data_IF_367017013597
#
_entry.id   IF_367017013597
#
_cell.length_a   1.000
_cell.length_b   1.000
_cell.length_c   1.000
_cell.angle_alpha   90.00
_cell.angle_beta   90.00
_cell.angle_gamma   90.00
#
_symmetry.space_group_name_H-M   'P 1'
#
loop_
_entity.id
_entity.type
_entity.pdbx_description
1 polymer ?
#
# COMPACT_ATOMS: atom_id res chain seq x y z
N UNK A 1 7.06 -19.96 -4.55
CA UNK A 1 7.20 -20.66 -5.88
C UNK A 1 7.91 -21.64 -6.14
N UNK A 2 9.09 -22.28 -5.82
CA UNK A 2 10.06 -22.93 -5.98
C UNK A 2 9.61 -24.29 -4.93
N UNK A 3 9.59 -24.26 -3.86
CA UNK A 3 9.15 -24.67 -2.61
C UNK A 3 7.44 -25.56 -3.11
N UNK A 4 6.77 -25.03 -3.75
CA UNK A 4 5.36 -25.15 -4.09
C UNK A 4 5.58 -26.64 -5.10
N UNK A 5 6.72 -25.84 -6.35
CA UNK A 5 6.81 -26.79 -6.99
C UNK A 5 7.34 -28.28 -6.56
N UNK A 6 8.72 -28.22 -5.74
CA UNK A 6 8.91 -29.15 -4.98
C UNK A 6 8.03 -29.81 -3.80
N UNK A 7 6.77 -29.33 -3.65
CA UNK A 7 6.28 -29.79 -2.32
C UNK A 7 6.72 -29.81 -1.20
N UNK A 8 7.70 -29.04 -1.01
CA UNK A 8 8.48 -28.73 0.01
C UNK A 8 8.29 -27.42 1.20
N UNK A 9 7.77 -27.16 1.80
CA UNK A 9 7.49 -26.12 3.00
C UNK A 9 8.32 -26.10 4.17
N UNK A 10 9.40 -25.46 4.30
CA UNK A 10 10.02 -26.07 5.56
C UNK A 10 9.43 -24.77 6.63
N UNK A 11 8.65 -23.41 5.86
CA UNK A 11 7.82 -22.31 6.96
C UNK A 11 6.85 -23.18 6.91
N UNK A 12 5.80 -24.11 6.93
CA UNK A 12 4.57 -24.21 7.44
C UNK A 12 3.88 -23.37 6.08
N UNK A 13 2.57 -22.38 7.77
CA UNK A 13 1.61 -21.22 6.53
C UNK A 13 2.60 -20.11 6.55
N UNK A 14 4.11 -20.02 7.04
CA UNK A 14 4.60 -18.82 6.50
C UNK A 14 4.98 -18.45 4.94
N UNK A 15 5.40 -17.60 4.73
CA UNK A 15 6.41 -17.72 3.31
C UNK A 15 7.68 -17.52 3.87
N UNK A 16 8.16 -17.63 3.00
CA UNK A 16 10.09 -18.17 2.98
C UNK A 16 10.38 -17.85 2.23
N UNK A 17 11.63 -17.19 2.64
CA UNK A 17 13.28 -17.07 1.35
C UNK A 17 14.27 -17.88 1.98
N UNK A 18 15.23 -17.69 0.80
CA UNK A 18 16.49 -18.47 1.07
C UNK A 18 17.40 -17.79 1.74
N UNK A 19 18.21 -18.43 1.55
CA UNK A 19 19.68 -18.17 2.72
C UNK A 19 20.65 -17.12 1.78
N UNK A 20 20.71 -17.78 1.01
CA UNK A 20 21.05 -16.80 -0.40
C UNK A 20 20.82 -15.73 -0.38
N UNK A 21 20.92 -14.56 -0.30
CA UNK A 21 20.39 -13.48 -1.13
C UNK A 21 20.97 -12.81 -2.61
N UNK A 22 21.23 -13.74 -3.40
CA UNK A 22 21.61 -13.52 -4.65
C UNK A 22 20.25 -13.95 -5.71
N UNK A 23 18.87 -12.57 -5.84
CA UNK A 23 18.55 -12.83 -6.76
C UNK A 23 18.29 -13.29 -8.13
N UNK A 24 19.65 -13.10 -8.34
CA UNK A 24 20.11 -14.00 -9.56
C UNK A 24 20.11 -15.90 -9.50
N UNK A 25 20.82 -16.42 -8.59
CA UNK A 25 20.56 -17.64 -8.31
C UNK A 25 19.36 -18.32 -7.73
N UNK A 26 18.45 -17.45 -7.03
CA UNK A 26 16.87 -18.14 -6.78
C UNK A 26 16.30 -17.71 -8.11
N UNK A 27 16.71 -16.82 -9.47
CA UNK A 27 15.73 -16.85 -10.09
C UNK A 27 16.09 -17.91 -11.12
N UNK A 28 17.62 -18.29 -11.40
CA UNK A 28 17.98 -19.80 -12.26
C UNK A 28 17.31 -21.05 -11.63
N UNK A 29 17.78 -20.99 -10.33
CA UNK A 29 16.46 -21.95 -9.96
C UNK A 29 15.35 -22.23 -10.00
N UNK A 30 14.97 -21.49 -9.74
CA UNK A 30 13.32 -21.56 -10.53
C UNK A 30 12.82 -21.73 -12.29
N UNK A 31 13.86 -20.81 -12.98
CA UNK A 31 13.78 -20.89 -14.14
C UNK A 31 13.97 -22.39 -14.74
N UNK A 32 15.01 -23.28 -14.60
CA UNK A 32 15.75 -24.50 -14.77
C UNK A 32 15.10 -25.60 -13.53
N UNK A 33 13.79 -25.02 -13.55
CA UNK A 33 13.12 -25.83 -12.17
C UNK A 33 14.06 -27.28 -11.88
N UNK A 34 15.33 -26.76 -11.40
CA UNK A 34 16.56 -27.19 -10.41
C UNK A 34 15.40 -27.60 -9.11
N UNK A 35 15.45 -29.22 -8.24
CA UNK A 35 15.49 -29.55 -7.28
C UNK A 35 15.98 -28.49 -6.20
N UNK A 36 15.51 -27.84 -5.31
CA UNK A 36 15.99 -27.01 -4.19
C UNK A 36 15.57 -27.71 -3.25
N UNK A 37 16.73 -27.71 -1.63
CA UNK A 37 16.83 -28.54 -1.15
C UNK A 37 15.78 -27.66 0.18
N UNK A 38 15.03 -28.57 0.94
CA UNK A 38 14.08 -27.89 1.98
C UNK A 38 15.07 -26.65 3.26
N UNK A 39 16.35 -27.02 3.07
CA UNK A 39 17.59 -26.61 4.07
C UNK A 39 17.70 -25.81 3.19
N UNK A 40 17.48 -25.19 1.88
CA UNK A 40 18.27 -23.89 1.73
C UNK A 40 16.98 -22.82 1.59
N UNK A 41 16.21 -22.73 2.51
CA UNK A 41 15.24 -22.15 2.66
C UNK A 41 14.86 -21.83 4.24
N UNK A 42 14.39 -20.78 4.50
CA UNK A 42 14.20 -20.07 5.84
C UNK A 42 12.64 -19.59 6.08
N UNK A 43 12.25 -19.61 7.17
CA UNK A 43 10.45 -19.43 7.18
C UNK A 43 10.49 -17.31 7.50
N UNK A 44 10.05 -16.65 6.61
CA UNK A 44 10.15 -15.28 6.62
C UNK A 44 8.74 -15.18 7.63
N UNK A 45 9.36 -15.12 9.26
CA UNK A 45 8.20 -14.79 10.15
C UNK A 45 7.89 -13.52 10.38
N UNK A 46 8.16 -12.43 9.55
CA UNK A 46 7.92 -11.06 9.81
C UNK A 46 6.81 -10.76 9.01
N UNK A 47 5.80 -11.27 8.43
CA UNK A 47 4.31 -11.19 8.00
C UNK A 47 3.87 -12.55 7.63
N UNK A 48 2.66 -12.07 7.06
CA UNK A 48 1.70 -13.54 7.15
C UNK A 48 1.66 -13.97 5.50
N UNK A 49 2.28 -12.90 4.49
CA UNK A 49 2.86 -13.31 3.18
C UNK A 49 2.40 -13.99 2.41
N UNK A 50 0.70 -13.20 2.48
CA UNK A 50 -0.38 -14.01 1.68
C UNK A 50 -0.51 -13.49 0.35
N UNK A 51 0.39 -12.87 -0.24
CA UNK A 51 1.02 -12.56 -1.90
C UNK A 51 1.27 -13.60 -2.61
N UNK A 52 2.61 -14.22 -1.58
CA UNK A 52 3.35 -15.73 -1.70
C UNK A 52 2.49 -16.79 -1.71
N UNK A 53 1.55 -17.14 -0.81
CA UNK A 53 0.59 -17.98 -1.23
C UNK A 53 -0.24 -17.48 -2.64
N UNK A 54 -1.10 -16.68 -2.56
CA UNK A 54 -1.75 -16.64 -3.91
C UNK A 54 -1.18 -16.87 -5.09
N UNK A 55 0.04 -16.34 -5.28
CA UNK A 55 1.09 -16.63 -6.23
C UNK A 55 0.86 -18.14 -6.46
N UNK A 56 1.83 -18.46 -5.50
CA UNK A 56 2.16 -19.67 -4.83
C UNK A 56 0.59 -20.68 -5.84
N UNK A 57 -0.04 -20.28 -5.19
CA UNK A 57 -1.19 -21.07 -6.00
C UNK A 57 -1.63 -21.17 -7.19
N UNK A 58 -1.15 -19.28 -7.85
CA UNK A 58 -1.47 -19.16 -9.18
C UNK A 58 -0.75 -20.34 -10.20
N UNK A 59 0.85 -20.03 -9.48
CA UNK A 59 1.94 -20.61 -9.97
C UNK A 59 1.48 -22.40 -10.15
N UNK A 60 0.97 -22.78 -9.56
CA UNK A 60 0.31 -24.82 -9.26
C UNK A 60 -0.51 -24.52 -10.51
N UNK A 61 -1.21 -23.76 -10.54
CA UNK A 61 -2.51 -24.17 -11.97
C UNK A 61 -1.51 -23.84 -13.23
N UNK A 62 -0.81 -22.56 -13.13
CA UNK A 62 -0.13 -22.53 -14.39
C UNK A 62 0.62 -23.28 -14.48
N UNK A 63 1.29 -24.02 -13.85
CA UNK A 63 2.00 -25.10 -14.18
C UNK A 63 1.47 -26.47 -15.05
N UNK A 64 0.00 -26.47 -14.99
CA UNK A 64 -0.46 -27.51 -15.52
C UNK A 64 -0.78 -27.32 -16.99
N UNK A 65 -0.38 -26.08 -17.58
CA UNK A 65 -0.53 -25.48 -18.73
C UNK A 65 0.51 -24.80 -19.57
N UNK A 66 1.69 -25.12 -18.75
CA UNK A 66 3.42 -23.89 -19.28
C UNK A 66 4.18 -24.65 -18.51
N UNK A 67 4.93 -25.75 -18.79
CA UNK A 67 6.06 -26.82 -18.17
C UNK A 67 7.44 -25.29 -18.09
N UNK A 68 7.43 -24.36 -18.74
CA UNK A 68 8.47 -23.35 -18.00
C UNK A 68 8.54 -22.42 -17.16
N UNK A 69 9.27 -22.70 -16.39
CA UNK A 69 9.20 -21.88 -15.05
C UNK A 69 9.62 -20.30 -15.55
N UNK A 70 9.80 -19.90 -16.59
CA UNK A 70 10.45 -18.27 -17.03
C UNK A 70 9.33 -17.71 -17.51
N UNK A 71 8.60 -18.60 -18.52
CA UNK A 71 7.28 -18.29 -19.03
C UNK A 71 5.92 -18.09 -17.98
N UNK A 72 6.44 -18.74 -16.81
CA UNK A 72 5.19 -19.04 -15.79
C UNK A 72 5.91 -17.57 -15.00
N UNK A 73 7.17 -17.70 -14.92
CA UNK A 73 7.58 -15.96 -13.78
C UNK A 73 6.93 -14.81 -14.71
N UNK A 74 6.94 -14.56 -16.08
CA UNK A 74 6.91 -13.79 -16.68
C UNK A 74 5.42 -13.55 -16.85
N UNK A 75 4.71 -14.36 -16.98
CA UNK A 75 3.13 -14.56 -16.42
C UNK A 75 2.29 -13.98 -15.37
N UNK A 76 3.29 -14.54 -14.11
CA UNK A 76 3.11 -13.82 -12.93
C UNK A 76 3.30 -12.41 -12.75
N UNK A 77 4.47 -11.61 -13.15
CA UNK A 77 4.77 -10.39 -13.17
C UNK A 77 3.82 -9.61 -13.98
N UNK A 78 3.03 -10.07 -14.94
CA UNK A 78 2.40 -9.66 -16.03
C UNK A 78 0.66 -9.70 -15.37
N UNK A 79 0.33 -10.83 -14.80
CA UNK A 79 -0.52 -10.66 -13.73
C UNK A 79 -0.84 -9.54 -12.78
N UNK A 80 0.12 -9.20 -11.96
CA UNK A 80 0.34 -8.51 -10.86
C UNK A 80 0.29 -7.04 -11.25
N UNK A 81 1.30 -6.90 -12.68
CA UNK A 81 1.12 -5.19 -13.47
C UNK A 81 0.00 -5.27 -13.44
N UNK A 82 -0.97 -5.94 -14.29
CA UNK A 82 -2.39 -5.94 -14.48
C UNK A 82 -3.56 -5.63 -13.48
N UNK A 83 -3.54 -6.08 -12.33
CA UNK A 83 -3.94 -5.62 -11.24
C UNK A 83 -3.71 -4.60 -10.71
N UNK A 84 -2.38 -3.77 -10.81
CA UNK A 84 -2.02 -2.73 -10.07
C UNK A 84 -2.33 -1.40 -10.96
N UNK A 85 -2.30 -1.90 -12.56
CA UNK A 85 -3.18 -1.07 -13.70
C UNK A 85 -4.87 -0.69 -13.31
N UNK A 86 -5.44 -2.01 -13.67
CA UNK A 86 -6.52 -2.11 -12.99
C UNK A 86 -7.39 -1.49 -11.67
N UNK A 87 -6.37 -1.52 -10.69
CA UNK A 87 -6.70 -0.50 -9.33
C UNK A 87 -6.50 0.98 -9.53
N UNK A 88 -5.56 1.22 -10.49
CA UNK A 88 -5.01 2.41 -10.71
C UNK A 88 -6.18 3.08 -11.46
N UNK A 89 -6.37 2.37 -12.36
CA UNK A 89 -7.68 3.01 -13.43
C UNK A 89 -9.18 2.95 -12.88
N UNK A 90 -8.98 2.16 -11.70
CA UNK A 90 -10.61 2.11 -10.67
C UNK A 90 -10.59 3.41 -10.21
N UNK A 91 -9.68 3.91 -9.31
CA UNK A 91 -9.19 5.38 -8.60
C UNK A 91 -9.50 6.33 -9.69
N UNK A 92 -8.82 5.90 -10.89
CA UNK A 92 -8.79 7.23 -11.95
C UNK A 92 -10.53 7.54 -12.16
N UNK A 93 -10.95 6.51 -12.37
CA UNK A 93 -12.51 6.62 -12.54
C UNK A 93 -13.15 7.14 -11.77
N UNK A 94 -12.76 6.87 -10.48
CA UNK A 94 -13.49 7.52 -8.76
C UNK A 94 -13.21 9.19 -8.86
N UNK A 95 -11.90 9.18 -9.18
CA UNK A 95 -11.49 10.51 -9.38
C UNK A 95 -12.04 11.69 -9.93
N UNK A 96 -12.26 10.86 -11.47
CA UNK A 96 -12.98 11.48 -12.74
C UNK A 96 -14.60 11.74 -12.63
N UNK A 97 -15.25 10.44 -11.76
CA UNK A 97 -16.54 11.17 -11.09
C UNK A 97 -16.58 12.02 -10.15
N UNK A 98 -15.55 12.55 -8.80
CA UNK A 98 -15.79 13.08 -8.11
C UNK A 98 -15.27 14.70 -7.99
N UNK A 99 -14.47 14.62 -8.82
CA UNK A 99 -13.76 15.89 -9.68
C UNK A 99 -13.26 16.32 -11.00
N UNK A 100 -13.77 15.74 -11.75
CA UNK A 100 -13.70 15.83 -13.56
C UNK A 100 -12.45 15.21 -14.08
N UNK A 101 -12.68 15.16 -15.08
CA UNK A 101 -11.45 15.22 -16.01
C UNK A 101 -9.70 15.35 -16.16
N UNK A 102 -9.91 16.85 -15.78
CA UNK A 102 -8.52 17.00 -15.36
C UNK A 102 -7.92 16.38 -13.81
N UNK A 103 -8.58 16.33 -13.08
CA UNK A 103 -8.32 15.53 -11.93
C UNK A 103 -7.92 14.23 -11.74
N UNK A 104 -8.63 13.36 -12.76
CA UNK A 104 -8.58 12.00 -13.21
C UNK A 104 -7.03 12.35 -14.11
N UNK A 105 -6.81 13.24 -15.11
CA UNK A 105 -5.75 12.85 -15.99
C UNK A 105 -4.30 13.08 -14.89
N UNK A 106 -4.52 14.15 -14.28
CA UNK A 106 -3.39 14.53 -13.36
C UNK A 106 -3.06 13.27 -12.59
N UNK A 107 -3.91 12.12 -11.87
CA UNK A 107 -3.77 11.17 -11.07
C UNK A 107 -3.24 10.31 -12.32
N UNK A 108 -3.69 10.02 -12.86
CA UNK A 108 -2.77 9.24 -14.38
C UNK A 108 -1.54 9.59 -14.87
N UNK A 109 -1.05 10.73 -15.02
CA UNK A 109 0.13 11.17 -15.24
C UNK A 109 0.56 11.00 -13.83
N UNK A 110 0.87 11.00 -12.57
CA UNK A 110 0.88 11.12 -11.17
C UNK A 110 1.68 9.23 -11.40
N UNK A 111 1.12 8.68 -11.38
CA UNK A 111 1.11 7.58 -11.32
C UNK A 111 1.95 6.50 -12.94
N UNK A 112 2.03 7.01 -14.07
CA UNK A 112 2.29 6.70 -15.15
C UNK A 112 3.51 7.15 -15.39
N UNK A 113 4.13 8.42 -14.23
CA UNK A 113 5.43 8.76 -14.67
C UNK A 113 6.39 8.53 -13.62
N UNK A 114 5.77 8.40 -12.60
CA UNK A 114 6.18 8.24 -10.75
C UNK A 114 7.04 6.95 -11.22
N UNK A 115 8.30 6.93 -11.14
CA UNK A 115 9.58 5.69 -11.18
C UNK A 115 9.50 4.76 -10.33
N UNK A 116 9.42 5.07 -9.22
CA UNK A 116 9.21 3.96 -8.47
C UNK A 116 7.86 2.98 -8.35
N UNK A 117 6.52 3.38 -8.83
CA UNK A 117 5.37 2.73 -8.68
C UNK A 117 6.01 1.66 -9.96
N UNK A 118 6.37 2.27 -10.95
CA UNK A 118 6.76 1.32 -12.54
C UNK A 118 7.69 0.57 -11.85
N UNK A 119 8.76 0.91 -11.02
CA UNK A 119 9.22 -0.68 -10.56
C UNK A 119 8.70 -2.03 -9.79
N UNK A 120 8.07 -0.87 -8.61
CA UNK A 120 7.51 -1.98 -8.07
C UNK A 120 6.17 -2.46 -8.43
N UNK A 121 5.65 -2.07 -9.71
CA UNK A 121 4.22 -3.18 -9.86
C UNK A 121 4.41 -4.25 -10.37
N UNK A 122 5.89 -4.43 -10.82
CA UNK A 122 6.32 -6.36 -11.29
C UNK A 122 6.64 -7.27 -9.92
N UNK A 123 6.74 -6.33 -8.83
CA UNK A 123 7.33 -7.02 -7.50
C UNK A 123 6.10 -7.90 -6.95
N UNK A 124 6.26 -8.85 -6.98
CA UNK A 124 5.25 -9.84 -6.11
C UNK A 124 5.75 -9.86 -4.57
N UNK A 125 6.46 -9.48 -4.34
CA UNK A 125 6.87 -9.26 -2.71
C UNK A 125 5.38 -8.06 -2.16
N UNK A 126 5.89 -6.59 -3.16
CA UNK A 126 5.07 -5.58 -2.52
C UNK A 126 3.56 -5.56 -2.90
N UNK A 127 3.13 -6.19 -4.07
CA UNK A 127 2.46 -6.53 -4.10
C UNK A 127 1.67 -4.77 -4.63
N UNK A 128 2.11 -3.82 -5.45
CA UNK A 128 1.44 -2.48 -5.05
C UNK A 128 -0.54 -2.18 -5.45
N UNK A 129 -0.73 -2.90 -5.88
CA UNK A 129 -2.24 -3.04 -6.09
C UNK A 129 -2.75 -3.16 -4.65
N UNK A 130 -2.17 -3.80 -3.99
CA UNK A 130 -3.01 -4.08 -2.44
C UNK A 130 -3.07 -2.70 -1.79
N UNK A 131 -2.47 -1.61 -2.62
CA UNK A 131 -1.46 -0.44 -1.10
C UNK A 131 -3.38 0.58 -1.46
N UNK A 132 -3.59 0.05 -3.44
CA UNK A 132 -4.72 0.68 -3.38
C UNK A 132 -6.09 0.75 -3.20
N UNK A 133 -6.09 -0.57 -2.38
CA UNK A 133 -7.44 -1.40 -1.56
C UNK A 133 -8.47 -0.39 -0.92
N UNK A 134 -7.53 0.10 0.00
CA UNK A 134 -8.06 1.15 1.51
C UNK A 134 -8.80 2.05 0.78
N UNK A 135 -8.36 3.34 -0.45
CA UNK A 135 -8.58 4.03 -0.94
C UNK A 135 -9.62 3.60 -1.90
N UNK A 136 -9.45 2.37 -2.21
CA UNK A 136 -10.68 2.53 -2.96
C UNK A 136 -12.30 1.84 -2.38
N UNK A 137 -12.00 1.51 -1.19
CA UNK A 137 -12.87 1.25 -0.37
C UNK A 137 -13.46 2.26 0.05
N UNK A 138 -12.50 3.21 0.56
CA UNK A 138 -13.22 4.78 1.10
C UNK A 138 -13.66 5.43 -0.35
N UNK A 139 -12.93 5.62 -1.33
CA UNK A 139 -13.86 6.32 -2.70
C UNK A 139 -15.42 5.76 -2.77
N UNK A 140 -15.64 3.83 -2.47
CA UNK A 140 -16.81 3.03 -2.85
C UNK A 140 -17.76 4.24 -1.95
N UNK A 141 -17.52 3.54 -0.46
CA UNK A 141 -18.41 4.04 0.24
C UNK A 141 -18.48 5.58 0.21
N UNK A 142 -17.82 5.86 -0.18
CA UNK A 142 -18.32 7.86 -0.21
C UNK A 142 -19.24 7.57 -1.55
N UNK A 143 -19.17 7.10 -1.89
CA UNK A 143 -19.81 7.40 -3.63
C UNK A 143 -21.42 6.65 -3.57
N UNK A 144 -21.48 5.66 -2.57
CA UNK A 144 -22.35 4.51 -2.55
C UNK A 144 -23.09 5.52 -1.71
N UNK A 145 -22.59 6.05 -0.29
CA UNK A 145 -23.27 7.07 1.05
C UNK A 145 -24.15 8.21 -0.34
N UNK A 146 -23.12 9.02 -0.91
CA UNK A 146 -23.72 9.80 -2.05
C UNK A 146 -24.77 9.55 -2.56
N UNK A 147 -24.84 8.94 -3.10
CA UNK A 147 -26.13 8.42 -4.27
C UNK A 147 -27.53 7.38 -3.30
N UNK A 148 -27.35 6.83 -1.75
CA UNK A 148 -28.59 6.37 -0.54
C UNK A 148 -28.31 7.45 0.38
N UNK A 149 -27.57 8.17 0.33
CA UNK A 149 -28.18 8.84 1.49
C UNK A 149 -27.56 8.70 3.04
N UNK A 150 -27.57 7.17 2.69
CA UNK A 150 -26.79 6.63 3.76
C UNK A 150 -25.68 5.44 3.47
N UNK A 151 -25.15 4.81 4.41
CA UNK A 151 -24.25 4.44 4.31
C UNK A 151 -24.27 2.50 4.57
N UNK A 152 -24.24 1.74 3.28
CA UNK A 152 -24.79 0.20 3.94
C UNK A 152 -23.47 -0.66 4.75
N UNK A 153 -23.85 -1.27 5.48
CA UNK A 153 -22.83 -2.25 6.38
C UNK A 153 -21.83 -2.86 5.42
N UNK A 154 -22.16 -3.41 4.47
CA UNK A 154 -21.04 -3.66 3.70
C UNK A 154 -20.06 -3.30 2.95
N UNK A 155 -20.37 -1.74 3.14
CA UNK A 155 -19.56 -0.59 2.95
C UNK A 155 -18.24 -0.87 3.85
N UNK A 156 -18.42 -0.66 5.01
CA UNK A 156 -17.58 -1.03 6.54
C UNK A 156 -16.63 -2.62 6.57
N UNK A 157 -17.63 -3.33 5.50
CA UNK A 157 -16.77 -5.01 5.78
C UNK A 157 -15.82 -4.50 4.59
N UNK A 158 -16.16 -3.63 3.12
CA UNK A 158 -15.48 -3.92 2.36
C UNK A 158 -13.88 -3.23 2.80
N UNK A 159 -14.03 -2.05 3.54
CA UNK A 159 -13.11 -1.29 4.04
C UNK A 159 -12.25 -2.34 5.01
N UNK A 160 -12.73 -2.76 5.53
CA UNK A 160 -12.04 -3.96 6.38
C UNK A 160 -11.79 -4.83 6.21
N UNK A 161 -11.89 -6.02 5.11
CA UNK A 161 -11.27 -6.65 4.21
C UNK A 161 -10.35 -6.15 3.50
N UNK A 162 -10.39 -4.76 2.72
CA UNK A 162 -9.43 -4.40 2.45
C UNK A 162 -7.76 -4.15 3.04
N UNK A 163 -8.18 -3.06 4.30
CA UNK A 163 -6.51 -3.48 5.14
C UNK A 163 -6.23 -4.74 5.54
N UNK A 164 -7.12 -5.50 5.62
CA UNK A 164 -6.72 -6.74 6.62
C UNK A 164 -6.10 -7.79 4.84
N UNK A 165 -6.46 -7.31 3.76
CA UNK A 165 -5.54 -8.06 2.65
C UNK A 165 -4.37 -7.61 2.72
N UNK A 166 -4.13 -5.86 2.44
CA UNK A 166 -3.26 -5.17 2.66
C UNK A 166 -2.18 -5.14 3.34
N UNK A 167 -2.64 -6.10 5.07
CA UNK A 167 -1.66 -6.23 5.98
C UNK A 167 -1.08 -7.52 6.03
N UNK A 168 -1.83 -8.32 5.49
CA UNK A 168 -2.00 -9.53 5.21
C UNK A 168 -0.78 -9.59 3.78
N UNK A 169 -0.72 -9.01 2.99
CA UNK A 169 0.14 -9.08 1.95
C UNK A 169 2.12 -8.21 2.77
N UNK A 170 1.69 -7.36 4.41
CA UNK A 170 2.90 -6.82 4.41
C UNK A 170 2.27 -5.55 5.23
N UNK A 171 2.98 -5.32 6.33
CA UNK A 171 2.87 -4.54 7.41
C UNK A 171 3.56 -2.88 7.24
N UNK A 172 4.05 -2.55 5.86
CA UNK A 172 4.82 -1.28 5.79
C UNK A 172 3.64 -0.35 5.07
N UNK A 173 3.74 1.03 5.75
CA UNK A 173 2.86 1.88 5.59
C UNK A 173 1.83 1.79 6.25
N UNK A 174 1.35 1.34 7.13
CA UNK A 174 -0.34 1.03 7.64
C UNK A 174 -0.68 3.01 8.28
N UNK A 175 0.00 3.27 8.14
CA UNK A 175 -0.69 4.61 8.99
C UNK A 175 -1.09 5.55 7.64
N UNK A 176 -0.32 5.33 6.36
CA UNK A 176 -0.43 5.82 5.04
C UNK A 176 -1.22 5.54 4.46
N UNK A 177 -1.75 4.26 4.27
CA UNK A 177 -3.03 3.99 3.58
C UNK A 177 -4.26 3.97 4.51
N UNK A 178 -4.12 3.80 5.70
CA UNK A 178 -5.16 4.17 6.51
C UNK A 178 -5.40 5.90 6.17
N UNK A 179 -4.74 6.70 6.51
CA UNK A 179 -5.16 7.79 6.20
C UNK A 179 -5.69 8.08 4.69
N UNK A 180 -5.12 7.43 4.13
CA UNK A 180 -5.34 7.50 2.80
C UNK A 180 -6.88 6.67 2.16
N UNK A 181 -7.08 5.63 3.18
CA UNK A 181 -9.10 4.98 3.13
C UNK A 181 -9.56 6.32 3.56
N UNK A 182 -9.27 7.30 4.37
CA UNK A 182 -10.09 7.81 5.37
C UNK A 182 -10.06 9.67 4.04
N UNK A 183 -8.88 9.72 3.60
CA UNK A 183 -9.11 10.98 3.09
C UNK A 183 -9.99 11.39 2.25
N UNK A 184 -11.01 10.44 1.07
CA UNK A 184 -12.47 10.49 0.64
C UNK A 184 -13.53 11.14 1.78
N UNK A 185 -13.35 10.42 2.74
CA UNK A 185 -14.66 10.87 3.83
C UNK A 185 -14.51 11.99 4.34
N UNK A 186 -12.83 12.74 4.74
CA UNK A 186 -12.95 14.23 4.81
C UNK A 186 -13.15 15.07 4.24
N UNK A 187 -13.12 14.26 2.80
CA UNK A 187 -13.17 15.58 1.49
C UNK A 187 -14.85 15.97 2.19
N UNK A 188 -15.86 14.69 1.81
CA UNK A 188 -17.31 15.08 1.93
C UNK A 188 -17.88 15.56 3.28
N UNK A 189 -16.79 15.37 4.40
CA UNK A 189 -16.98 15.86 5.52
C UNK A 189 -16.96 17.80 5.43
N UNK A 190 -15.76 18.33 5.26
CA UNK A 190 -15.53 19.46 4.77
C UNK A 190 -16.59 20.32 4.50
N UNK A 191 -17.29 19.48 2.87
CA UNK A 191 -18.61 19.76 2.34
C UNK A 191 -19.55 19.78 2.14
N UNK A 192 -20.36 18.71 3.15
CA UNK A 192 -21.46 18.33 3.65
C UNK A 192 -21.73 18.50 5.08
N UNK A 193 -22.85 17.52 5.41
CA UNK A 193 -23.50 17.27 6.94
C UNK A 193 -21.86 17.00 7.70
N UNK A 194 -21.56 17.53 8.44
CA UNK A 194 -20.35 17.69 8.87
C UNK A 194 -20.28 16.51 10.20
N UNK A 195 -21.72 16.28 11.27
CA UNK A 195 -21.94 15.48 12.09
C UNK A 195 -22.22 13.62 11.18
N UNK A 196 -23.26 13.87 10.22
CA UNK A 196 -23.40 12.71 9.84
C UNK A 196 -21.89 11.87 9.44
N UNK A 197 -20.98 12.96 8.50
CA UNK A 197 -19.48 12.37 8.10
C UNK A 197 -18.41 12.02 8.87
N UNK A 198 -18.70 12.95 10.28
CA UNK A 198 -17.42 12.36 11.55
C UNK A 198 -17.95 11.33 11.82
N UNK A 199 -19.30 10.54 11.84
CA UNK A 199 -19.61 9.23 12.54
C UNK A 199 -19.14 8.18 11.16
N UNK A 200 -19.47 8.48 10.44
CA UNK A 200 -19.49 7.34 9.11
C UNK A 200 -17.50 7.23 9.09
N UNK A 201 -16.56 8.80 9.12
CA UNK A 201 -15.24 8.26 9.47
C UNK A 201 -15.07 7.55 10.72
N UNK A 202 -15.43 7.60 11.88
CA UNK A 202 -14.83 6.99 13.00
C UNK A 202 -15.42 5.46 12.66
N UNK A 203 -16.62 5.27 11.99
CA UNK A 203 -17.09 3.58 11.78
C UNK A 203 -15.90 3.00 10.51
N UNK A 204 -15.59 3.93 10.10
CA UNK A 204 -14.60 3.56 8.93
C UNK A 204 -12.91 3.25 9.55
N UNK A 205 -12.91 3.87 10.40
CA UNK A 205 -11.64 3.64 11.13
C UNK A 205 -11.36 2.87 11.85
N UNK A 206 -13.09 2.41 12.42
CA UNK A 206 -13.01 1.32 13.63
C UNK A 206 -12.71 0.07 12.35
N UNK A 207 -13.62 0.50 11.08
CA UNK A 207 -13.63 -1.19 10.26
C UNK A 207 -11.76 -1.13 10.04
N UNK A 208 -11.31 -0.25 9.50
CA UNK A 208 -9.84 -0.24 9.42
C UNK A 208 -9.01 -0.78 10.00
N UNK A 209 -9.13 -0.40 11.74
CA UNK A 209 -8.36 -1.21 12.18
C UNK A 209 -8.54 -2.27 12.74
N UNK A 210 -9.65 -2.82 12.44
CA UNK A 210 -10.44 -4.15 12.95
C UNK A 210 -10.05 -4.52 11.78
N UNK A 211 -9.36 -4.64 10.50
CA UNK A 211 -9.04 -4.75 9.10
C UNK A 211 -7.70 -5.34 9.70
N UNK A 212 -7.06 -4.66 10.15
CA UNK A 212 -5.56 -4.49 10.77
C UNK A 212 -5.28 -5.49 12.05
N UNK A 213 -5.99 -5.55 13.15
CA UNK A 213 -6.18 -6.50 14.11
C UNK A 213 -6.40 -7.89 14.03
N UNK A 214 -7.15 -8.28 12.54
CA UNK A 214 -7.49 -9.16 11.88
C UNK A 214 -6.32 -9.79 11.65
N UNK A 215 -5.62 -8.51 10.27
CA UNK A 215 -4.07 -9.56 10.12
C UNK A 215 -3.13 -9.14 11.20
N UNK A 216 -3.14 -8.67 12.07
CA UNK A 216 -2.02 -9.06 13.24
C UNK A 216 -2.17 -10.21 13.85
N UNK A 217 -3.52 -10.66 14.06
CA UNK A 217 -4.11 -11.85 15.19
C UNK A 217 -3.95 -13.57 14.02
N UNK A 218 -4.02 -13.39 12.33
CA UNK A 218 -3.68 -14.48 11.59
C UNK A 218 -2.26 -14.69 11.99
N UNK A 219 -1.31 -13.16 11.69
CA UNK A 219 -0.27 -13.28 11.63
C UNK A 219 0.71 -13.94 13.02
N UNK A 220 -0.61 -13.52 14.18
CA UNK A 220 -0.11 -14.62 15.66
C UNK A 220 -0.68 -15.57 15.43
N UNK A 221 -1.32 -16.34 14.64
CA UNK A 221 -2.04 -17.58 14.57
C UNK A 221 -1.06 -18.38 13.99
N UNK A 222 -0.30 -17.89 12.64
CA UNK A 222 0.70 -18.49 12.12
C UNK A 222 2.21 -18.69 12.99
N UNK A 223 2.35 -17.98 13.68
CA UNK A 223 3.07 -17.81 14.92
C UNK A 223 3.12 -18.86 15.76
N UNK A 224 2.03 -19.18 16.54
CA UNK A 224 1.78 -20.31 17.14
C UNK A 224 2.17 -21.16 16.43
N UNK A 225 1.53 -21.64 15.46
CA UNK A 225 1.43 -23.46 15.02
C UNK A 225 2.97 -23.12 14.20
N UNK A 226 3.72 -22.46 14.04
CA UNK A 226 5.24 -22.50 13.42
C UNK A 226 5.88 -22.26 14.57
N UNK A 227 6.17 -21.87 15.76
CA UNK A 227 6.88 -22.07 16.94
C UNK A 227 6.17 -23.04 17.91
N UNK A 228 5.04 -23.91 17.51
CA UNK A 228 4.58 -24.81 18.64
C UNK A 228 4.17 -24.13 20.04
N UNK A 229 4.52 -22.82 20.05
CA UNK A 229 4.00 -21.58 21.31
C UNK A 229 3.47 -20.44 21.13
N UNK A 230 2.66 -20.10 22.02
CA UNK A 230 1.92 -18.76 21.78
C UNK A 230 3.26 -17.71 21.99
N UNK A 231 3.69 -17.91 23.39
CA UNK A 231 4.96 -17.47 23.89
C UNK A 231 6.34 -16.63 22.30
N UNK A 232 6.34 -18.09 21.65
CA UNK A 232 7.16 -17.77 20.67
C UNK A 232 6.87 -16.96 19.59
N UNK A 233 5.75 -17.04 19.45
CA UNK A 233 4.09 -16.71 18.25
C UNK A 233 4.86 -14.63 18.92
N UNK A 234 4.48 -14.85 20.00
CA UNK A 234 4.42 -13.09 20.86
C UNK A 234 6.32 -12.68 20.46
N UNK A 235 7.01 -13.44 20.91
CA UNK A 235 8.26 -12.76 20.86
C UNK A 235 8.72 -12.48 19.67
N UNK A 236 8.23 -13.29 18.54
CA UNK A 236 8.72 -13.02 17.35
C UNK A 236 7.46 -11.38 16.85
N UNK A 237 6.86 -11.39 16.66
CA UNK A 237 5.91 -10.42 16.56
C UNK A 237 6.74 -8.86 17.57
N UNK A 238 6.81 -9.14 18.85
CA UNK A 238 7.16 -8.02 19.48
C UNK A 238 8.91 -7.60 18.91
N UNK A 239 9.66 -8.57 18.78
CA UNK A 239 10.54 -8.15 18.28
C UNK A 239 10.76 -7.82 16.89
N UNK A 240 9.92 -8.32 15.95
CA UNK A 240 9.63 -7.48 14.28
C UNK A 240 8.95 -6.34 14.31
N UNK A 241 8.65 -5.98 15.47
CA UNK A 241 7.79 -4.50 15.57
C UNK A 241 8.61 -3.61 15.90
N UNK A 242 9.67 -4.46 17.19
CA UNK A 242 10.74 -3.31 17.62
C UNK A 242 12.26 -3.26 16.81
N UNK A 243 12.25 -4.53 15.84
CA UNK A 243 13.03 -3.94 14.99
C UNK A 243 12.78 -2.64 13.63
N UNK A 244 11.60 -2.99 13.56
CA UNK A 244 11.39 -1.28 12.58
C UNK A 244 10.90 -0.76 13.16
N UNK A 245 11.09 -0.30 14.51
CA UNK A 245 10.58 0.83 15.30
C UNK A 245 12.07 1.42 15.95
N UNK A 246 12.67 1.10 16.55
CA UNK A 246 13.70 1.03 16.99
C UNK A 246 15.15 0.46 15.66
N UNK A 247 15.46 1.79 15.19
CA UNK A 247 16.74 2.19 14.36
C UNK A 247 17.65 1.38 15.15
N UNK A 248 18.03 0.24 15.03
CA UNK A 248 18.92 -0.97 15.84
C UNK A 248 20.30 0.00 15.82
N UNK A 249 21.11 -0.24 17.17
CA UNK A 249 22.20 0.20 17.68
C UNK A 249 23.19 1.25 17.15
N UNK A 250 23.56 0.19 16.15
CA UNK A 250 24.41 0.15 15.02
C UNK A 250 24.83 1.09 14.03
N UNK A 251 23.35 1.60 13.39
CA UNK A 251 23.81 2.37 12.59
C UNK A 251 22.74 3.85 12.73
N UNK A 252 22.36 4.18 13.44
CA UNK A 252 21.46 5.59 13.82
C UNK A 252 21.44 6.12 15.38
N UNK A 253 22.50 5.80 15.89
CA UNK A 253 22.47 6.82 17.63
C UNK A 253 21.59 7.80 17.88
N UNK A 254 21.20 9.05 16.75
CA UNK A 254 21.50 10.04 17.12
C UNK A 254 20.30 10.84 15.96
N UNK A 255 19.73 10.24 15.29
CA UNK A 255 18.60 10.94 14.31
C UNK A 255 17.25 11.20 14.73
N UNK A 256 17.15 12.51 15.06
CA UNK A 256 15.82 13.35 15.58
C UNK A 256 15.16 13.03 14.67
N UNK A 257 13.73 13.10 14.89
CA UNK A 257 13.03 13.56 13.30
C UNK A 257 12.85 14.73 12.56
N UNK A 258 13.19 15.53 13.38
CA UNK A 258 13.54 16.92 12.43
C UNK A 258 14.76 16.94 11.64
N UNK A 259 15.81 16.12 11.95
CA UNK A 259 16.27 15.41 11.29
C UNK A 259 16.11 14.82 9.95
N UNK A 260 15.27 13.49 10.63
CA UNK A 260 14.71 12.71 9.33
C UNK A 260 13.31 13.48 8.31
N UNK A 261 12.71 14.40 8.66
CA UNK A 261 12.12 15.36 7.99
C UNK A 261 12.71 16.20 7.16
N UNK A 262 14.00 17.06 7.44
CA UNK A 262 15.02 17.67 6.81
C UNK A 262 15.64 17.05 5.85
N UNK A 263 15.55 15.40 6.11
CA UNK A 263 16.70 14.88 5.08
C UNK A 263 15.48 14.52 4.36
N UNK A 264 14.11 14.12 4.31
CA UNK A 264 13.35 13.96 3.31
C UNK A 264 12.57 15.00 2.57
N UNK A 265 12.93 16.43 3.10
CA UNK A 265 11.92 17.38 2.41
C UNK A 265 13.02 18.44 1.76
N UNK A 266 14.24 18.37 2.04
CA UNK A 266 15.42 19.60 1.99
C UNK A 266 16.63 18.78 0.99
N UNK A 267 16.60 17.90 1.59
CA UNK A 267 18.13 16.75 1.02
C UNK A 267 17.96 15.65 0.29
N UNK A 268 16.45 15.26 -0.39
CA UNK A 268 16.47 13.88 -0.62
C UNK A 268 15.56 14.71 -2.23
N UNK A 269 16.60 14.23 -3.40
CA UNK A 269 16.32 14.99 -4.95
C UNK A 269 15.75 13.47 -5.56
N UNK A 270 15.52 12.90 -4.98
CA UNK A 270 14.85 11.83 -5.63
C UNK A 270 13.82 12.05 -6.50
N UNK A 271 13.89 11.20 -7.62
CA UNK A 271 12.36 11.93 -8.83
C UNK A 271 11.43 11.36 -8.40
N UNK A 272 10.07 11.97 -7.91
CA UNK A 272 9.22 11.71 -7.90
C UNK A 272 8.35 11.73 -9.22
N UNK A 273 8.38 12.45 -10.45
CA UNK A 273 7.85 12.39 -11.59
C UNK A 273 9.15 12.83 -12.32
N UNK A 274 8.75 11.49 -13.99
CA UNK A 274 10.00 11.76 -14.89
C UNK A 274 9.39 11.62 -16.30
N UNK A 275 9.72 12.65 -16.71
CA UNK A 275 9.56 12.79 -18.35
C UNK A 275 10.53 12.94 -19.43
N UNK A 276 10.93 12.03 -19.50
CA UNK A 276 12.09 11.93 -20.41
C UNK A 276 13.21 12.75 -19.44
N UNK A 277 14.17 13.23 -20.25
CA UNK A 277 15.01 14.22 -19.26
C UNK A 277 14.62 15.09 -18.01
N UNK A 278 13.40 15.84 -18.00
CA UNK A 278 12.78 16.28 -16.79
C UNK A 278 12.28 15.32 -15.96
N UNK A 279 13.04 16.09 -14.47
CA UNK A 279 12.76 15.00 -13.67
C UNK A 279 12.19 15.95 -12.09
N UNK A 280 11.02 16.00 -12.17
CA UNK A 280 10.37 16.74 -10.65
C UNK A 280 10.75 15.33 -9.49
N UNK A 281 11.19 16.49 -8.43
CA UNK A 281 11.39 16.30 -6.97
C UNK A 281 10.04 16.63 -6.49
N UNK A 282 10.18 16.21 -4.94
CA UNK A 282 9.41 16.72 -3.88
C UNK A 282 9.11 18.33 -3.61
N UNK A 283 10.34 18.66 -3.88
CA UNK A 283 10.02 20.27 -3.62
C UNK A 283 9.65 21.42 -4.25
N UNK A 284 9.66 21.07 -6.19
CA UNK A 284 8.84 21.65 -6.97
C UNK A 284 7.65 21.26 -7.34
N UNK A 285 7.33 20.33 -6.48
CA UNK A 285 5.86 19.37 -6.68
C UNK A 285 5.32 20.29 -5.43
N UNK A 286 5.78 20.19 -3.69
CA UNK A 286 4.95 21.22 -3.07
C UNK A 286 5.18 22.50 -3.19
N UNK A 287 6.11 23.01 -3.99
CA UNK A 287 6.18 24.67 -4.38
C UNK A 287 4.97 25.03 -5.34
N UNK A 288 4.97 23.69 -6.51
CA UNK A 288 3.65 24.02 -7.48
C UNK A 288 2.06 23.90 -6.78
N UNK A 289 1.82 22.81 -5.70
CA UNK A 289 1.03 22.72 -5.17
C UNK A 289 0.64 23.79 -4.29
N UNK A 290 1.64 24.94 -3.46
CA UNK A 290 1.52 25.96 -2.85
C UNK A 290 1.16 26.97 -3.35
N UNK A 291 1.82 27.31 -4.80
CA UNK A 291 1.20 28.48 -5.60
C UNK A 291 0.14 28.38 -5.97
N UNK A 292 -0.55 26.63 -6.42
CA UNK A 292 -2.08 26.69 -6.79
C UNK A 292 -2.74 26.65 -5.70
N UNK A 293 -2.59 26.71 -4.89
CA UNK A 293 -3.69 27.15 -3.92
C UNK A 293 -3.82 28.78 -3.50
N UNK A 294 -2.49 28.72 -3.36
CA UNK A 294 -2.64 30.91 -3.46
C UNK A 294 -3.63 31.20 -4.54
N UNK A 295 -3.02 30.72 -5.74
CA UNK A 295 -3.79 31.17 -7.01
C UNK A 295 -5.68 31.12 -6.83
N UNK A 296 -5.90 29.63 -6.49
CA UNK A 296 -6.96 29.55 -6.08
C UNK A 296 -7.94 30.60 -5.03
N UNK A 297 -7.10 30.49 -4.01
CA UNK A 297 -7.72 31.44 -2.83
C UNK A 297 -7.57 33.20 -3.24
N UNK A 298 -6.67 33.33 -4.13
CA UNK A 298 -7.08 34.74 -4.89
C UNK A 298 -7.81 34.69 -6.08
N UNK A 299 -8.57 33.72 -6.42
CA UNK A 299 -9.57 34.02 -7.48
C UNK A 299 -10.67 33.87 -6.31
N UNK A 300 -11.23 32.78 -5.69
CA UNK A 300 -12.27 33.00 -4.82
C UNK A 300 -12.78 34.70 -4.10
N UNK A 301 -11.19 34.87 -3.69
CA UNK A 301 -11.33 36.27 -2.99
C UNK A 301 -11.78 37.17 -4.35
N UNK A 302 -11.27 37.28 -5.61
CA UNK A 302 -11.86 38.14 -6.40
C UNK A 302 -13.23 38.17 -6.67
N UNK A 303 -13.62 36.90 -6.82
CA UNK A 303 -14.70 36.52 -7.18
C UNK A 303 -16.03 36.27 -5.92
N UNK A 304 -15.31 36.88 -5.04
CA UNK A 304 -16.25 36.92 -3.71
C UNK A 304 -17.03 35.80 -3.43
N UNK A 305 -16.39 34.71 -3.76
CA UNK A 305 -16.56 32.93 -3.53
C UNK A 305 -16.32 32.99 -1.94
N UNK A 306 -17.08 31.88 -1.11
CA UNK A 306 -16.88 31.38 0.25
C UNK A 306 -15.81 30.23 0.44
N UNK A 307 -14.30 30.84 0.98
CA UNK A 307 -13.36 30.00 1.40
C UNK A 307 -13.57 28.45 1.55
N UNK A 308 -14.55 28.58 2.40
CA UNK A 308 -14.92 26.85 2.65
C UNK A 308 -14.69 26.19 1.77
N UNK A 309 -14.69 26.30 0.54
CA UNK A 309 -14.94 25.20 -0.89
C UNK A 309 -13.54 25.07 -0.63
N UNK A 310 -12.24 25.46 -0.29
CA UNK A 310 -11.28 24.97 -0.41
C UNK A 310 -10.93 23.98 0.90
N UNK A 311 -11.35 23.94 1.71
CA UNK A 311 -11.20 23.28 2.61
C UNK A 311 -11.21 21.82 3.03
N UNK A 312 -12.11 21.25 1.86
CA UNK A 312 -11.74 20.07 1.75
C UNK A 312 -10.76 19.12 1.14
N UNK A 313 -10.02 20.18 -0.23
CA UNK A 313 -8.77 19.66 -0.75
C UNK A 313 -7.73 20.35 0.09
N UNK A 314 -7.33 21.11 0.65
CA UNK A 314 -6.56 21.98 1.38
C UNK A 314 -6.66 20.69 3.01
N UNK A 315 -7.10 20.21 3.08
CA UNK A 315 -7.28 18.81 4.26
C UNK A 315 -7.07 17.53 3.88
N UNK A 316 -7.24 17.33 2.77
CA UNK A 316 -6.47 16.19 1.48
C UNK A 316 -5.00 16.40 1.52
N UNK A 317 -4.95 17.37 0.75
CA UNK A 317 -3.60 17.60 0.66
C UNK A 317 -2.21 17.60 1.83
N UNK A 318 -3.05 17.89 3.24
CA UNK A 318 -2.48 17.84 4.53
C UNK A 318 -2.04 16.37 4.98
N UNK A 319 -3.07 15.54 4.72
CA UNK A 319 -3.39 14.43 5.08
C UNK A 319 -2.24 13.67 3.93
N UNK A 320 -2.40 13.99 2.93
CA UNK A 320 -1.37 13.36 2.12
C UNK A 320 -0.05 13.38 1.93
N UNK A 321 0.48 14.22 2.72
CA UNK A 321 1.82 14.89 3.20
C UNK A 321 2.03 13.95 4.22
N UNK A 322 0.92 14.28 5.63
CA UNK A 322 0.90 13.18 6.60
C UNK A 322 1.00 12.29 6.62
N UNK A 323 1.13 11.55 5.67
CA UNK A 323 0.80 10.13 5.19
C UNK A 323 2.05 9.49 5.55
N UNK A 324 3.25 9.77 4.22
CA UNK A 324 4.47 9.76 4.54
C UNK A 324 5.36 9.71 5.94
N UNK A 325 5.06 11.06 6.24
CA UNK A 325 5.46 11.31 7.66
C UNK A 325 4.97 10.61 8.59
N UNK A 326 4.39 9.47 8.77
CA UNK A 326 3.40 9.40 9.61
C UNK A 326 4.54 7.50 9.87
N UNK A 327 4.69 7.35 8.62
CA UNK A 327 5.81 6.22 8.81
C UNK A 327 7.57 6.43 9.10
N UNK A 328 7.34 7.46 9.09
CA UNK A 328 8.71 8.16 9.24
C UNK A 328 9.25 8.05 11.11
#
# INVERSE_FOLDING_TARGET
LQMQQNQTSPGGFMGVYTQDWSDEQNRYWYQDNTPVSPQDFQAYTHQTGLQGWAFGVLNKVLSVFEDRGEAREIILYNINSMLFYAATLLVCLAVWRAWGPLSALAWLCAVVFAPWPQRGMKDLYWCLWTWLLPTLAGLLLCAVTRRRGKTPWWCYLLVFAACMVRCMCGFEFISTFLILCEAPLVYCWAGGDRRAWLRRMICTGFAAVGGVAAALGAWFIQGVIYFGSAAGSWQNLTGAVTSRVSLTDDMVSDVSVAQVLTRYFVEVDEPLLQFGPLTITLKPLIAVTLLSFALCLAVLALRKKPLVVLAGPALVWVLSLAAPVSWM
#
